data_IF_933678299172
#
_entry.id   IF_933678299172
#
_cell.length_a   1.000
_cell.length_b   1.000
_cell.length_c   1.000
_cell.angle_alpha   90.00
_cell.angle_beta   90.00
_cell.angle_gamma   90.00
#
_symmetry.space_group_name_H-M   'P 1'
#
loop_
_entity.id
_entity.type
_entity.pdbx_description
1 polymer ?
#
# COMPACT_ATOMS: atom_id res chain seq x y z
N UNK A 1 -34.95 -34.62 17.30
CA UNK A 1 -34.52 -33.14 16.32
C UNK A 1 -34.69 -33.21 14.64
N UNK A 2 -35.35 -32.53 14.50
CA UNK A 2 -36.27 -33.16 12.40
C UNK A 2 -34.84 -32.25 11.86
N UNK A 3 -34.31 -32.98 10.77
CA UNK A 3 -33.51 -32.55 10.27
C UNK A 3 -33.23 -31.70 9.31
N UNK A 4 -33.86 -30.57 9.22
CA UNK A 4 -34.03 -29.04 9.10
C UNK A 4 -32.99 -28.83 10.68
N UNK A 5 -32.95 -28.89 11.89
CA UNK A 5 -32.40 -28.28 13.10
C UNK A 5 -30.99 -28.67 12.68
N UNK A 6 -30.84 -29.46 12.29
CA UNK A 6 -29.21 -30.62 12.60
C UNK A 6 -28.47 -29.57 11.24
N UNK A 7 -29.33 -29.58 10.07
CA UNK A 7 -28.66 -28.72 9.11
C UNK A 7 -28.45 -27.35 9.22
N UNK A 8 -29.15 -26.70 10.19
CA UNK A 8 -29.15 -25.39 10.36
C UNK A 8 -27.80 -25.04 11.72
N UNK A 9 -27.48 -26.22 12.65
CA UNK A 9 -26.88 -26.80 13.60
C UNK A 9 -25.36 -26.60 12.34
N UNK A 10 -25.82 -27.27 11.18
CA UNK A 10 -24.09 -27.86 10.41
C UNK A 10 -23.82 -26.77 9.86
N UNK A 11 -24.45 -25.64 9.44
CA UNK A 11 -24.38 -24.68 8.72
C UNK A 11 -23.60 -23.56 9.63
N UNK A 12 -24.54 -23.23 10.84
CA UNK A 12 -23.76 -22.24 11.88
C UNK A 12 -21.95 -22.84 12.06
N UNK A 13 -22.15 -24.17 12.52
CA UNK A 13 -20.48 -24.72 12.82
C UNK A 13 -19.68 -24.40 11.94
N UNK A 14 -20.03 -24.64 10.32
CA UNK A 14 -19.34 -24.15 9.34
C UNK A 14 -18.56 -23.34 9.18
N UNK A 15 -19.70 -22.04 10.14
CA UNK A 15 -19.55 -20.65 9.51
C UNK A 15 -18.50 -20.61 10.94
N UNK A 16 -18.50 -20.96 12.20
CA UNK A 16 -17.71 -20.80 13.24
C UNK A 16 -16.48 -21.17 12.90
N UNK A 17 -16.40 -22.35 12.41
CA UNK A 17 -15.12 -23.27 12.15
C UNK A 17 -14.52 -22.09 11.19
N UNK A 18 -15.24 -22.12 9.88
CA UNK A 18 -14.20 -21.09 9.33
C UNK A 18 -14.04 -19.45 9.69
N UNK A 19 -14.64 -18.81 10.58
CA UNK A 19 -14.26 -17.31 11.01
C UNK A 19 -13.04 -18.07 12.16
N UNK A 20 -13.55 -18.77 13.09
CA UNK A 20 -12.76 -19.95 14.27
C UNK A 20 -11.03 -20.00 13.62
N UNK A 21 -10.91 -20.56 12.07
CA UNK A 21 -10.12 -20.86 11.79
C UNK A 21 -8.54 -19.65 10.88
N UNK A 22 -9.97 -18.89 10.96
CA UNK A 22 -9.66 -17.57 10.75
C UNK A 22 -9.05 -16.92 12.04
N UNK A 23 -9.55 -16.82 12.92
CA UNK A 23 -8.92 -16.50 14.32
C UNK A 23 -7.99 -17.38 14.95
N UNK A 24 -8.23 -18.70 14.89
CA UNK A 24 -6.50 -19.67 15.15
C UNK A 24 -5.79 -19.94 14.66
N UNK A 25 -4.88 -19.09 13.82
CA UNK A 25 -4.17 -19.20 12.69
C UNK A 25 -3.32 -20.10 11.99
N UNK A 26 -4.35 -21.14 11.47
CA UNK A 26 -4.07 -21.85 10.74
C UNK A 26 -3.66 -21.10 9.15
N UNK A 27 -4.28 -19.70 8.68
CA UNK A 27 -3.72 -19.59 7.83
C UNK A 27 -1.91 -18.93 7.98
N UNK A 28 -1.27 -18.81 7.40
CA UNK A 28 0.04 -17.80 7.25
C UNK A 28 -0.16 -16.50 7.86
N UNK A 29 0.25 -15.62 8.24
CA UNK A 29 0.09 -14.68 8.06
C UNK A 29 0.55 -13.74 6.67
N UNK A 30 1.73 -14.33 6.26
CA UNK A 30 1.13 -13.92 4.48
C UNK A 30 0.30 -14.21 3.66
N UNK A 31 -0.11 -15.54 3.88
CA UNK A 31 -1.64 -15.45 3.09
C UNK A 31 -2.19 -14.94 3.19
N UNK A 32 -2.72 -14.44 4.69
CA UNK A 32 -3.66 -12.73 4.96
C UNK A 32 -3.63 -11.70 4.60
N UNK A 33 -2.14 -11.49 3.71
CA UNK A 33 -1.77 -10.37 3.08
C UNK A 33 -1.76 -10.43 1.94
N UNK A 34 -1.55 -11.70 1.79
CA UNK A 34 -1.90 -12.01 0.23
C UNK A 34 -3.81 -12.11 -0.34
N UNK A 35 -4.67 -12.19 0.68
CA UNK A 35 -5.46 -12.50 0.50
C UNK A 35 -6.29 -10.91 0.25
N UNK A 36 -5.68 -10.27 1.63
CA UNK A 36 -5.76 -8.23 1.45
C UNK A 36 -5.47 -7.87 0.51
N UNK A 37 -4.36 -8.27 -0.68
CA UNK A 37 -3.96 -7.87 -1.73
C UNK A 37 -5.29 -8.09 -2.76
N UNK A 38 -5.45 -9.29 -2.87
CA UNK A 38 -6.71 -9.96 -3.95
C UNK A 38 -7.79 -8.99 -4.13
N UNK A 39 -8.19 -8.98 -2.66
CA UNK A 39 -9.06 -8.14 -2.50
C UNK A 39 -8.98 -6.87 -3.16
N UNK A 40 -8.03 -6.23 -2.84
CA UNK A 40 -7.79 -5.02 -3.77
C UNK A 40 -7.35 -5.02 -5.43
N UNK A 41 -7.27 -6.34 -5.61
CA UNK A 41 -6.86 -6.63 -7.30
C UNK A 41 -6.19 -5.74 -7.31
N UNK A 42 -4.80 -6.15 -6.42
CA UNK A 42 -3.55 -6.16 -6.28
C UNK A 42 -2.84 -7.16 -6.47
N UNK A 43 -1.95 -7.29 -8.14
CA UNK A 43 -1.39 -8.32 -8.28
C UNK A 43 0.28 -7.89 -9.02
N UNK A 44 1.06 -8.94 -9.47
CA UNK A 44 2.13 -8.58 -10.17
C UNK A 44 2.43 -7.31 -10.87
N UNK A 45 1.50 -6.53 -11.18
CA UNK A 45 1.65 -5.62 -12.17
C UNK A 45 0.78 -4.34 -11.35
N UNK A 46 0.71 -4.14 -10.13
CA UNK A 46 -0.31 -3.09 -8.98
C UNK A 46 0.02 -3.43 -7.94
N UNK A 47 1.40 -2.68 -6.98
CA UNK A 47 1.67 -2.62 -6.10
C UNK A 47 0.77 -1.84 -4.77
N UNK A 48 -0.05 -1.06 -5.25
CA UNK A 48 -1.47 -0.67 -4.12
C UNK A 48 -2.93 0.10 -5.49
N UNK A 49 -3.37 0.21 -4.27
CA UNK A 49 -4.65 0.44 -4.65
C UNK A 49 -5.02 2.13 -5.55
N UNK A 50 -5.12 1.86 -6.25
CA UNK A 50 -5.38 3.07 -7.25
C UNK A 50 -6.80 4.49 -6.66
N UNK A 51 -6.81 4.14 -6.12
CA UNK A 51 -8.38 5.01 -5.74
C UNK A 51 -8.12 5.24 -4.01
N UNK A 52 -8.22 6.78 -3.57
CA UNK A 52 -7.95 6.91 -2.26
C UNK A 52 -8.74 5.96 -0.63
N UNK A 53 -9.84 6.09 -1.25
CA UNK A 53 -11.03 5.49 -0.86
C UNK A 53 -10.40 4.26 -0.27
N UNK A 54 -9.84 3.48 -1.69
CA UNK A 54 -9.71 2.06 -1.10
C UNK A 54 -8.20 1.85 -0.74
N UNK A 55 -7.42 2.85 -0.55
CA UNK A 55 -5.98 3.06 0.29
C UNK A 55 -6.19 2.92 1.48
N UNK A 56 -6.96 3.80 2.35
CA UNK A 56 -7.17 4.02 3.75
C UNK A 56 -7.60 2.58 3.99
N UNK A 57 -8.72 1.90 3.21
CA UNK A 57 -9.44 0.70 4.04
C UNK A 57 -8.40 -0.43 3.83
N UNK A 58 -7.33 -0.72 2.49
CA UNK A 58 -5.99 -1.46 2.48
C UNK A 58 -5.18 -1.43 3.61
N UNK A 59 -4.34 -0.31 4.17
CA UNK A 59 -3.31 0.45 5.11
C UNK A 59 -4.03 -0.54 6.38
N UNK A 60 -5.71 -0.42 6.83
CA UNK A 60 -6.32 -0.52 8.44
C UNK A 60 -6.41 -2.07 7.99
N UNK A 61 -6.40 -2.81 7.13
CA UNK A 61 -6.63 -4.30 7.44
C UNK A 61 -5.16 -4.90 6.73
N UNK A 62 -3.99 -4.07 6.03
CA UNK A 62 -2.80 -4.57 6.24
C UNK A 62 -2.03 -4.03 7.43
N UNK A 63 -2.23 -3.09 8.13
CA UNK A 63 -2.13 -2.89 9.51
C UNK A 63 -2.52 -4.00 10.63
N UNK A 64 -3.34 -4.48 10.44
CA UNK A 64 -4.20 -5.23 11.46
C UNK A 64 -3.54 -6.62 11.41
N UNK A 65 -3.14 -7.48 9.66
CA UNK A 65 -2.74 -8.73 9.19
C UNK A 65 -1.12 -8.72 9.66
N UNK A 66 -0.50 -7.51 9.54
CA UNK A 66 0.72 -7.30 9.73
C UNK A 66 1.64 -7.04 11.41
N UNK A 67 0.32 -6.50 12.05
CA UNK A 67 1.06 -6.32 13.67
C UNK A 67 -0.11 -6.96 14.07
N UNK A 68 1.04 -7.44 15.41
CA UNK A 68 1.10 -8.56 16.47
C UNK A 68 2.25 -9.30 16.94
N UNK A 69 1.61 -10.45 18.25
CA UNK A 69 2.84 -11.25 18.80
C UNK A 69 3.01 -11.98 18.09
N UNK A 70 1.97 -12.78 17.06
CA UNK A 70 2.98 -14.19 16.32
C UNK A 70 2.74 -13.63 14.95
N UNK A 71 2.75 -12.61 14.53
CA UNK A 71 3.36 -11.99 13.38
C UNK A 71 4.57 -12.01 13.20
N UNK A 72 5.09 -13.29 11.51
CA UNK A 72 6.15 -14.20 11.62
C UNK A 72 6.94 -12.50 11.14
N UNK A 73 8.46 -12.22 11.38
CA UNK A 73 9.25 -11.29 11.31
C UNK A 73 9.43 -11.11 9.03
N UNK A 74 8.67 -12.00 8.11
CA UNK A 74 8.99 -11.45 6.92
C UNK A 74 7.57 -10.83 6.67
N UNK A 75 6.53 -11.57 6.91
CA UNK A 75 5.26 -10.94 7.02
C UNK A 75 4.85 -9.68 7.32
N UNK A 76 5.36 -9.08 8.75
CA UNK A 76 5.77 -7.61 9.12
C UNK A 76 6.60 -6.92 8.28
N UNK A 77 7.86 -7.28 7.73
CA UNK A 77 8.25 -6.66 7.07
C UNK A 77 7.51 -6.39 5.44
N UNK A 78 7.17 -7.25 5.15
CA UNK A 78 6.27 -7.52 3.82
C UNK A 78 5.17 -6.54 3.92
N UNK A 79 4.20 -6.94 5.02
CA UNK A 79 3.79 -5.66 5.53
C UNK A 79 3.89 -3.91 5.22
N UNK A 80 5.49 -3.60 6.36
CA UNK A 80 6.14 -2.65 6.29
C UNK A 80 6.25 -1.69 4.92
N UNK A 81 6.78 -2.68 4.09
CA UNK A 81 7.18 -2.58 1.84
C UNK A 81 5.49 -1.87 1.74
N UNK A 82 4.56 -2.53 2.05
CA UNK A 82 3.39 -2.43 1.45
C UNK A 82 2.54 -1.49 1.58
N UNK A 83 2.98 -0.99 3.07
CA UNK A 83 2.44 0.15 4.06
C UNK A 83 3.65 1.48 3.04
N UNK A 84 4.40 1.79 3.16
CA UNK A 84 4.90 2.46 2.29
C UNK A 84 4.85 2.44 1.06
N UNK A 85 4.23 1.77 0.29
CA UNK A 85 3.68 1.87 -1.35
C UNK A 85 2.35 2.62 -1.35
N UNK A 86 1.18 1.88 -0.29
CA UNK A 86 0.19 3.02 -0.04
C UNK A 86 0.13 4.25 0.41
N UNK A 87 0.99 4.56 0.79
CA UNK A 87 1.24 6.24 1.37
C UNK A 87 2.18 7.15 0.36
N UNK A 88 3.01 6.36 -0.66
CA UNK A 88 3.63 6.60 -1.82
C UNK A 88 2.57 7.29 -2.72
N UNK A 89 1.50 6.14 -2.98
CA UNK A 89 0.59 5.89 -3.80
C UNK A 89 -0.24 7.07 -3.46
N UNK A 90 -0.98 7.11 -2.25
CA UNK A 90 -1.61 8.18 -1.62
C UNK A 90 -1.09 10.24 -1.89
N UNK A 91 0.09 10.06 -1.82
CA UNK A 91 0.82 10.96 -1.93
C UNK A 91 0.90 11.52 -3.42
N UNK A 92 0.94 10.15 -4.36
CA UNK A 92 0.96 11.09 -5.63
C UNK A 92 -0.61 11.11 -6.27
N UNK A 93 -1.72 10.95 -5.19
CA UNK A 93 -2.70 10.87 -5.95
C UNK A 93 -3.30 12.33 -5.42
N UNK A 94 -2.63 12.82 -4.36
CA UNK A 94 -2.50 14.07 -4.32
C UNK A 94 -1.88 15.04 -4.31
N UNK A 95 -0.82 14.56 -5.14
CA UNK A 95 -0.30 15.25 -6.10
C UNK A 95 -0.54 15.64 -7.81
N UNK A 96 -1.23 14.62 -8.34
CA UNK A 96 -1.90 14.60 -9.48
C UNK A 96 -2.67 16.02 -8.88
N UNK A 97 -4.06 15.66 -7.87
CA UNK A 97 -4.84 16.94 -7.83
C UNK A 97 -4.28 18.15 -7.77
N UNK A 98 -3.08 18.45 -6.72
CA UNK A 98 -3.09 19.85 -6.50
C UNK A 98 -2.05 20.19 -7.92
N UNK A 99 -1.65 19.46 -8.63
CA UNK A 99 -1.01 19.31 -9.69
C UNK A 99 -1.69 20.23 -10.90
N UNK A 100 -3.31 19.38 -11.17
CA UNK A 100 -4.32 19.55 -12.42
C UNK A 100 -4.60 21.02 -11.46
N UNK A 101 -4.61 21.43 -10.50
CA UNK A 101 -4.97 23.25 -10.17
C UNK A 101 -3.89 24.60 -10.35
N UNK A 102 -2.87 23.94 -10.61
CA UNK A 102 -1.87 24.77 -11.11
C UNK A 102 -1.95 25.83 -12.19
N UNK A 103 -2.02 26.91 -12.25
CA UNK A 103 -1.83 27.85 -13.28
C UNK A 103 -0.64 28.05 -13.07
N UNK A 104 -0.22 27.91 -14.38
CA UNK A 104 1.23 27.75 -15.01
C UNK A 104 1.68 29.18 -15.36
N UNK A 105 0.41 30.06 -15.87
CA UNK A 105 1.01 31.88 -16.23
C UNK A 105 1.00 32.40 -15.13
N UNK A 106 0.78 31.85 -13.58
CA UNK A 106 0.72 33.00 -13.07
C UNK A 106 0.66 31.54 -11.50
N UNK A 107 1.24 31.25 -10.98
CA UNK A 107 2.01 30.07 -9.83
C UNK A 107 1.30 30.49 -9.05
N UNK A 108 1.05 30.04 -7.85
CA UNK A 108 0.10 30.49 -6.72
C UNK A 108 1.33 29.68 -5.46
N UNK A 109 2.87 30.37 -5.93
CA UNK A 109 4.17 29.86 -4.63
C UNK A 109 3.90 30.43 -3.22
N UNK A 110 2.78 30.32 -2.78
CA UNK A 110 2.53 30.74 -1.17
C UNK A 110 2.34 29.02 -0.29
N UNK A 111 2.80 29.46 0.52
CA UNK A 111 2.90 28.37 1.44
C UNK A 111 1.35 27.31 1.78
N UNK A 112 0.04 28.38 1.34
CA UNK A 112 -0.72 27.43 0.94
C UNK A 112 -1.27 27.30 -0.62
N UNK A 113 -0.61 27.74 -1.70
CA UNK A 113 -0.61 27.58 -3.04
C UNK A 113 -0.51 26.09 -3.60
N UNK A 114 -1.65 26.31 -4.58
CA UNK A 114 -1.34 24.60 -5.26
C UNK A 114 0.19 24.11 -5.86
N UNK A 115 1.36 25.00 -5.99
CA UNK A 115 2.34 24.75 -6.19
C UNK A 115 3.02 24.34 -4.90
N UNK A 116 2.81 24.48 -3.85
CA UNK A 116 3.71 24.46 -2.55
C UNK A 116 3.18 23.05 -1.71
N UNK A 117 1.54 22.80 -2.53
CA UNK A 117 1.09 21.38 -2.12
C UNK A 117 1.64 20.22 -3.14
N UNK A 118 1.68 20.80 -4.47
CA UNK A 118 1.71 19.80 -5.28
C UNK A 118 3.15 18.83 -4.85
N UNK A 119 4.30 20.39 -4.38
CA UNK A 119 5.63 20.01 -3.94
C UNK A 119 5.33 19.33 -2.61
N UNK A 120 4.84 19.39 -1.69
CA UNK A 120 4.93 18.81 -0.55
C UNK A 120 4.67 17.26 -0.58
N UNK A 121 3.49 17.10 -1.29
CA UNK A 121 3.17 15.68 -2.05
C UNK A 121 4.02 14.83 -2.49
N UNK A 122 4.75 15.61 -3.60
CA UNK A 122 5.58 15.07 -4.26
C UNK A 122 6.97 14.23 -3.83
N UNK A 123 7.28 15.29 -2.51
CA UNK A 123 8.74 15.18 -1.49
C UNK A 123 7.88 13.87 -0.43
N UNK A 124 6.55 14.05 -0.19
CA UNK A 124 6.31 12.98 1.08
C UNK A 124 5.93 11.46 -0.06
N UNK A 125 5.95 11.77 -1.49
CA UNK A 125 5.77 10.48 -2.42
C UNK A 125 6.71 10.28 -2.16
N UNK A 126 7.98 10.86 -2.83
CA UNK A 126 9.36 10.36 -2.56
C UNK A 126 10.06 10.08 -1.32
N UNK A 127 9.92 10.71 0.14
CA UNK A 127 9.88 10.06 1.06
C UNK A 127 9.65 8.21 1.10
N UNK A 128 8.75 8.02 1.09
CA UNK A 128 7.85 6.73 0.93
C UNK A 128 8.39 5.82 -0.01
N UNK A 129 8.71 6.06 -0.99
CA UNK A 129 9.17 5.38 -1.63
C UNK A 129 10.49 4.92 -1.43
N UNK A 130 11.42 5.71 -1.17
CA UNK A 130 12.81 5.83 -0.71
C UNK A 130 12.86 4.68 0.39
N UNK A 131 12.00 4.95 1.34
CA UNK A 131 11.70 4.31 2.72
C UNK A 131 11.29 2.68 2.02
N UNK A 132 10.22 2.38 1.51
CA UNK A 132 9.72 1.13 0.37
C UNK A 132 11.06 0.13 0.32
N UNK A 133 11.76 1.49 -0.58
CA UNK A 133 13.12 0.51 -1.19
C UNK A 133 14.14 -0.15 0.09
N UNK A 134 14.60 0.97 1.06
CA UNK A 134 14.80 0.63 2.54
C UNK A 134 14.53 -0.64 2.86
N UNK A 135 13.13 -0.89 3.11
CA UNK A 135 12.71 -1.85 3.29
C UNK A 135 12.61 -3.03 2.94
N UNK A 136 12.47 -2.57 1.98
CA UNK A 136 12.31 -4.04 0.87
C UNK A 136 14.23 -4.78 0.88
N UNK A 137 15.10 -3.90 1.17
CA UNK A 137 16.51 -4.25 1.40
C UNK A 137 16.60 -5.59 2.34
N UNK A 138 15.70 -4.98 3.79
CA UNK A 138 15.98 -6.04 4.75
C UNK A 138 15.21 -7.58 4.31
N UNK A 139 14.11 -7.63 3.17
CA UNK A 139 14.01 -8.91 2.93
C UNK A 139 14.46 -9.52 2.37
N UNK A 140 14.28 -11.02 2.40
CA UNK A 140 14.76 -12.52 1.91
C UNK A 140 13.82 -12.73 0.34
N UNK A 141 14.38 -13.27 -0.28
CA UNK A 141 13.33 -13.85 -0.58
C UNK A 141 11.77 -14.74 -0.43
N UNK A 142 11.02 -14.08 -0.26
CA UNK A 142 9.38 -14.87 -0.14
C UNK A 142 8.62 -14.38 -1.17
N UNK A 143 8.66 -16.42 -1.60
CA UNK A 143 7.92 -16.83 -3.08
C UNK A 143 6.73 -15.77 -3.26
N UNK A 144 5.56 -16.21 -2.37
CA UNK A 144 4.22 -15.50 -2.16
C UNK A 144 4.04 -13.63 -2.72
N UNK A 145 5.55 -13.16 -2.48
CA UNK A 145 5.89 -11.78 -2.84
C UNK A 145 6.83 -11.22 -3.67
N UNK A 146 7.07 -12.16 -4.82
CA UNK A 146 7.79 -11.76 -6.07
C UNK A 146 8.13 -10.59 -6.63
N UNK A 147 6.56 -9.99 -6.47
CA UNK A 147 6.34 -8.34 -7.15
C UNK A 147 7.30 -7.56 -5.94
N UNK A 148 7.28 -7.94 -4.54
CA UNK A 148 8.35 -7.26 -4.44
C UNK A 148 9.95 -8.03 -4.10
N UNK A 149 10.01 -8.79 -3.86
CA UNK A 149 11.52 -9.60 -3.01
C UNK A 149 11.98 -10.11 -4.74
N UNK A 150 11.79 -9.39 -5.92
CA UNK A 150 11.97 -10.03 -7.52
C UNK A 150 12.72 -8.40 -7.72
N UNK A 151 13.85 -8.50 -9.12
CA UNK A 151 14.69 -7.20 -9.18
C UNK A 151 13.98 -6.23 -9.78
N UNK A 152 12.56 -6.41 -10.74
CA UNK A 152 11.59 -5.70 -10.80
C UNK A 152 11.22 -4.35 -10.17
N UNK A 153 11.47 -4.75 -8.86
CA UNK A 153 11.01 -4.00 -7.90
C UNK A 153 11.93 -2.56 -7.66
N UNK A 154 13.34 -3.26 -7.41
CA UNK A 154 14.16 -2.27 -7.45
C UNK A 154 13.65 -1.41 -8.63
N UNK A 155 14.27 -2.02 -9.67
CA UNK A 155 14.03 -1.30 -11.44
C UNK A 155 12.84 -0.18 -11.32
N UNK A 156 11.36 -0.81 -11.19
CA UNK A 156 10.37 0.18 -10.42
C UNK A 156 10.54 1.27 -9.70
N UNK A 157 10.97 1.16 -8.32
CA UNK A 157 11.16 2.04 -7.14
C UNK A 157 12.38 3.24 -7.66
N UNK A 158 13.02 2.71 -8.78
CA UNK A 158 13.77 3.43 -9.49
C UNK A 158 13.53 4.68 -9.89
N UNK A 159 12.82 4.24 -11.11
CA UNK A 159 12.19 5.29 -12.21
C UNK A 159 11.12 6.08 -11.41
N UNK A 160 10.61 5.14 -10.19
CA UNK A 160 9.25 6.25 -9.51
C UNK A 160 10.51 7.58 -8.71
N UNK A 161 11.28 6.92 -8.16
CA UNK A 161 11.73 8.12 -7.76
C UNK A 161 12.31 9.07 -8.27
N UNK A 162 12.93 8.74 -9.87
CA UNK A 162 13.60 9.59 -10.53
C UNK A 162 12.37 10.64 -10.99
N UNK A 163 11.62 10.01 -11.20
CA UNK A 163 10.17 10.88 -11.84
C UNK A 163 10.01 11.69 -10.78
N UNK A 164 9.91 11.26 -9.71
CA UNK A 164 9.20 12.03 -8.14
C UNK A 164 10.17 13.39 -8.25
N UNK A 165 11.51 12.94 -8.00
CA UNK A 165 12.30 14.42 -7.83
C UNK A 165 12.59 14.68 -9.49
N UNK A 166 12.23 14.38 -10.31
CA UNK A 166 11.69 15.31 -11.20
C UNK A 166 11.05 16.53 -11.41
N UNK A 167 10.08 15.75 -10.58
CA UNK A 167 8.71 16.63 -10.59
C UNK A 167 8.64 18.11 -9.43
N UNK A 168 9.22 17.20 -8.40
CA UNK A 168 10.31 18.19 -7.61
C UNK A 168 11.26 19.63 -7.86
N UNK A 169 11.80 18.99 -9.06
CA UNK A 169 12.47 19.67 -9.44
C UNK A 169 11.66 20.98 -10.62
N UNK A 170 10.76 20.60 -10.96
CA UNK A 170 10.04 21.29 -11.93
C UNK A 170 9.30 22.51 -11.39
N UNK A 171 8.90 21.71 -9.76
CA UNK A 171 7.83 22.61 -9.15
C UNK A 171 8.69 23.65 -8.56
N UNK A 172 9.58 23.50 -8.16
CA UNK A 172 10.57 24.72 -7.82
C UNK A 172 11.06 25.66 -8.61
N UNK A 173 10.76 25.25 -9.79
CA UNK A 173 11.27 26.23 -10.56
C UNK A 173 10.23 26.89 -11.26
N UNK A 174 8.96 26.71 -11.04
CA UNK A 174 7.88 27.63 -11.34
C UNK A 174 7.92 28.64 -10.15
N UNK A 175 8.60 28.87 -8.98
CA UNK A 175 8.29 29.40 -8.47
C UNK A 175 9.80 30.64 -7.83
N UNK A 176 10.55 30.66 -8.45
CA UNK A 176 11.83 31.17 -8.84
C UNK A 176 11.56 32.69 -9.75
#
# INVERSE_FOLDING_TARGET
MGAKRKLLVLAIAIVIAYFGAQQFGLFSSLDRIADIDARYGLSDGMLAPAEMASIEKYEAELKAASSGFLVSDSSRKIGEVKLELAEMQKSMLALREHSAKINFSRPDCSVAGMVALAKKDAEAALGHAEAATEKRSQIGNVASFREITGKDFDTTMAAVNDALGESVKSLNSLCR
#
